data_IF_150465421973
#
_entry.id   IF_150465421973
#
_cell.length_a   1.000
_cell.length_b   1.000
_cell.length_c   1.000
_cell.angle_alpha   90.00
_cell.angle_beta   90.00
_cell.angle_gamma   90.00
#
_symmetry.space_group_name_H-M   'P 1'
#
loop_
_entity.id
_entity.type
_entity.pdbx_description
1 polymer ?
#
# COMPACT_ATOMS: atom_id res chain seq x y z
N UNK A 1 20.59 61.45 -25.04
CA UNK A 1 20.99 60.34 -24.43
C UNK A 1 20.00 59.53 -23.75
N UNK A 2 19.86 58.80 -24.01
CA UNK A 2 19.17 57.54 -23.61
C UNK A 2 19.26 56.94 -21.82
N UNK A 3 17.99 57.79 -21.23
CA UNK A 3 18.25 57.15 -19.67
C UNK A 3 16.63 55.93 -19.62
N UNK A 4 16.61 55.12 -19.84
CA UNK A 4 15.62 53.99 -19.26
C UNK A 4 15.50 53.98 -18.15
N UNK A 5 14.11 54.07 -17.43
CA UNK A 5 13.73 53.48 -16.41
C UNK A 5 13.58 52.09 -15.98
N UNK A 6 14.39 51.83 -15.41
CA UNK A 6 14.54 50.58 -15.21
C UNK A 6 12.88 49.99 -14.28
N UNK A 7 11.69 49.05 -14.53
CA UNK A 7 11.03 48.79 -13.87
C UNK A 7 11.77 47.59 -12.12
N UNK A 8 11.53 48.08 -11.34
CA UNK A 8 12.09 47.28 -10.11
C UNK A 8 10.88 45.68 -10.52
N UNK A 9 11.47 44.66 -10.35
CA UNK A 9 10.94 43.39 -10.62
C UNK A 9 10.07 43.30 -8.78
N UNK A 10 8.82 43.06 -9.49
CA UNK A 10 7.28 43.43 -8.59
C UNK A 10 7.60 42.22 -7.66
N UNK A 11 7.81 42.37 -6.42
CA UNK A 11 7.51 41.49 -5.10
C UNK A 11 6.56 40.44 -5.20
N UNK A 12 5.43 40.46 -6.55
CA UNK A 12 4.85 40.14 -6.64
C UNK A 12 4.97 37.87 -7.31
N UNK A 13 6.37 38.07 -7.91
CA UNK A 13 6.65 36.85 -7.72
C UNK A 13 7.53 35.80 -7.16
N UNK A 14 7.68 36.17 -6.28
CA UNK A 14 8.08 35.76 -5.02
C UNK A 14 7.00 34.79 -4.30
N UNK A 15 5.91 35.33 -3.77
CA UNK A 15 4.74 34.68 -3.33
C UNK A 15 3.99 33.40 -3.61
N UNK A 16 4.68 33.15 -5.40
CA UNK A 16 4.14 32.37 -5.80
C UNK A 16 4.68 30.81 -6.18
N UNK A 17 5.68 30.82 -4.66
CA UNK A 17 6.53 29.64 -5.07
C UNK A 17 6.43 28.90 -3.28
N UNK A 18 5.51 29.81 -2.24
CA UNK A 18 4.66 29.70 -1.35
C UNK A 18 3.56 28.60 -1.19
N UNK A 19 3.44 27.48 -1.10
CA UNK A 19 1.89 27.04 -0.88
C UNK A 19 1.79 26.13 -2.43
N UNK A 20 2.68 25.19 -2.59
CA UNK A 20 1.75 24.09 -3.42
C UNK A 20 1.19 23.49 -2.35
N UNK A 21 -0.14 23.61 -2.20
CA UNK A 21 -1.10 23.10 -1.30
C UNK A 21 -1.02 21.44 -1.39
N UNK A 22 -0.67 21.18 -0.18
CA UNK A 22 -0.67 19.39 -0.33
C UNK A 22 -1.83 19.19 -1.34
N UNK A 23 -1.53 18.52 -2.67
CA UNK A 23 -3.03 18.54 -3.62
C UNK A 23 -3.83 17.78 -3.44
N UNK A 24 -3.44 16.42 -2.20
CA UNK A 24 -4.19 15.64 -1.70
C UNK A 24 -5.19 16.01 -0.59
N UNK A 25 -4.74 16.57 0.09
CA UNK A 25 -5.63 17.44 1.78
C UNK A 25 -6.75 17.87 1.61
N UNK A 26 -7.64 17.34 0.91
CA UNK A 26 -9.08 17.46 1.08
C UNK A 26 -9.99 16.43 1.57
N UNK A 27 -11.12 16.34 1.99
CA UNK A 27 -11.92 15.36 2.71
C UNK A 27 -11.51 13.99 1.83
N UNK A 28 -11.72 13.00 2.58
CA UNK A 28 -11.42 11.46 1.98
C UNK A 28 -12.53 11.33 1.04
N UNK A 29 -12.19 11.11 -0.29
CA UNK A 29 -13.93 10.56 -1.14
C UNK A 29 -14.21 9.52 -0.52
N UNK A 30 -15.90 9.46 -0.64
CA UNK A 30 -16.44 8.02 -0.48
C UNK A 30 -15.58 6.75 -0.96
N UNK A 31 -15.73 5.77 0.23
CA UNK A 31 -14.83 4.45 0.20
C UNK A 31 -16.32 3.58 0.68
N UNK A 32 -16.87 3.12 -0.12
CA UNK A 32 -17.77 1.63 -0.06
C UNK A 32 -17.79 0.77 1.10
N UNK A 33 -18.18 0.28 2.28
CA UNK A 33 -18.09 -1.37 2.44
C UNK A 33 -17.58 -2.40 1.88
N UNK A 34 -16.80 -3.18 2.10
CA UNK A 34 -16.47 -4.03 1.88
C UNK A 34 -17.14 -5.13 2.25
N UNK A 35 -17.47 -5.72 1.06
CA UNK A 35 -17.73 -7.39 1.18
C UNK A 35 -16.36 -8.81 0.40
N UNK A 36 -16.72 -9.59 0.95
CA UNK A 36 -15.79 -11.06 0.80
C UNK A 36 -16.65 -11.30 -0.57
N UNK A 37 -16.55 -11.23 -1.82
CA UNK A 37 -17.42 -11.89 -2.66
C UNK A 37 -16.54 -13.70 -2.90
N UNK A 38 -15.53 -14.17 -2.40
CA UNK A 38 -15.14 -15.15 -2.48
C UNK A 38 -13.00 -15.71 -2.24
N UNK A 39 -12.73 -16.57 -2.46
CA UNK A 39 -12.30 -16.92 -1.84
C UNK A 39 -11.12 -18.67 -2.45
N UNK A 40 -10.23 -18.19 -2.51
CA UNK A 40 -9.35 -19.31 -3.16
C UNK A 40 -8.39 -19.52 -1.83
N UNK A 41 -7.38 -20.83 -2.19
CA UNK A 41 -6.05 -21.32 -1.66
C UNK A 41 -5.38 -22.13 -2.88
N UNK A 42 -3.86 -21.84 -2.49
CA UNK A 42 -2.75 -22.61 -3.08
C UNK A 42 -1.94 -23.17 -2.07
N UNK A 43 -1.81 -24.85 -2.44
CA UNK A 43 -1.50 -25.66 -1.98
C UNK A 43 -0.01 -25.64 -1.83
N UNK A 44 1.00 -26.59 -1.18
CA UNK A 44 2.46 -26.66 -1.14
C UNK A 44 3.44 -26.76 -3.18
N UNK A 45 2.60 -26.92 -3.54
CA UNK A 45 2.91 -27.19 -4.74
C UNK A 45 2.63 -25.89 -5.72
N UNK A 46 1.74 -24.88 -5.15
CA UNK A 46 1.43 -23.65 -5.59
C UNK A 46 0.15 -23.92 -6.40
N UNK A 47 -0.57 -25.12 -6.36
CA UNK A 47 -1.67 -25.11 -7.58
C UNK A 47 -2.86 -24.78 -6.92
N UNK A 48 -4.11 -24.51 -7.91
CA UNK A 48 -5.10 -23.36 -7.59
C UNK A 48 -6.30 -24.09 -6.82
N UNK A 49 -6.30 -23.96 -6.03
CA UNK A 49 -7.99 -24.58 -5.50
C UNK A 49 -9.15 -23.81 -4.93
N UNK A 50 -10.13 -24.04 -5.69
CA UNK A 50 -11.25 -23.08 -5.07
C UNK A 50 -12.09 -23.48 -3.91
N UNK A 51 -11.29 -23.03 -2.52
CA UNK A 51 -11.69 -23.33 -1.63
C UNK A 51 -11.06 -22.49 0.05
N UNK A 52 -10.97 -22.67 1.09
CA UNK A 52 -10.34 -21.89 1.88
C UNK A 52 -9.61 -23.12 2.86
N UNK A 53 -9.46 -24.18 2.14
CA UNK A 53 -8.49 -25.07 2.85
C UNK A 53 -6.58 -25.13 3.25
N UNK A 54 -6.34 -23.59 2.72
CA UNK A 54 -4.96 -22.83 3.34
C UNK A 54 -5.61 -22.26 4.24
N UNK A 55 -6.81 -21.78 4.57
CA UNK A 55 -7.02 -20.87 5.59
C UNK A 55 -6.89 -20.82 7.30
N UNK A 56 -5.89 -20.34 7.97
CA UNK A 56 -5.39 -20.42 9.30
C UNK A 56 -6.33 -19.60 10.01
N UNK A 57 -6.19 -20.14 11.40
CA UNK A 57 -6.77 -19.27 12.37
C UNK A 57 -5.70 -18.88 13.23
N UNK A 58 -6.11 -17.68 13.99
CA UNK A 58 -5.32 -17.03 15.04
C UNK A 58 -5.25 -17.75 16.02
N UNK A 59 -4.33 -18.13 16.67
CA UNK A 59 -4.08 -18.37 18.11
C UNK A 59 -3.61 -17.34 18.86
N UNK A 60 -4.56 -16.94 20.01
CA UNK A 60 -3.71 -15.71 20.67
C UNK A 60 -2.67 -16.41 21.60
N UNK A 61 -1.23 -15.70 21.41
CA UNK A 61 -0.58 -15.70 22.19
C UNK A 61 -0.38 -15.92 23.54
N UNK A 62 0.69 -16.20 24.44
CA UNK A 62 0.14 -16.14 25.56
C UNK A 62 1.17 -14.75 26.49
N UNK A 63 0.81 -13.98 27.44
CA UNK A 63 0.81 -12.44 27.48
C UNK A 63 2.66 -12.59 27.69
N UNK A 64 3.81 -13.50 27.20
CA UNK A 64 4.97 -13.08 26.94
C UNK A 64 5.13 -14.76 26.17
N UNK A 65 5.08 -14.02 24.54
CA UNK A 65 5.24 -15.12 23.90
C UNK A 65 6.46 -15.83 23.77
N UNK A 66 7.15 -16.73 23.44
CA UNK A 66 8.80 -16.93 23.39
C UNK A 66 8.60 -17.53 21.91
N UNK A 67 8.44 -17.05 20.57
CA UNK A 67 8.70 -17.29 19.24
C UNK A 67 9.97 -17.38 18.94
N UNK A 68 10.52 -18.22 18.22
CA UNK A 68 12.33 -17.85 17.70
C UNK A 68 11.87 -18.31 16.62
N UNK A 69 11.96 -16.96 16.14
CA UNK A 69 12.13 -16.41 14.70
C UNK A 69 13.51 -17.32 13.73
N UNK A 70 14.43 -17.64 14.48
CA UNK A 70 15.55 -18.38 13.66
C UNK A 70 15.41 -19.52 14.21
N UNK A 71 14.85 -20.31 14.94
CA UNK A 71 14.30 -21.53 14.56
C UNK A 71 14.02 -21.92 13.08
N UNK A 72 15.12 -23.27 12.70
CA UNK A 72 14.97 -23.60 11.36
C UNK A 72 15.63 -22.79 10.44
N UNK A 73 16.70 -21.80 10.81
CA UNK A 73 17.47 -20.56 10.53
C UNK A 73 19.30 -20.93 10.91
N UNK A 74 19.33 -22.41 10.95
CA UNK A 74 20.80 -22.55 11.44
C UNK A 74 22.43 -22.02 11.08
N UNK A 75 22.44 -21.63 9.68
CA UNK A 75 23.75 -21.61 8.79
C UNK A 75 24.44 -20.52 8.19
N UNK A 76 23.29 -19.20 8.93
CA UNK A 76 24.30 -17.77 8.45
C UNK A 76 23.80 -16.81 9.61
N UNK A 77 24.04 -16.84 11.14
CA UNK A 77 23.78 -15.61 11.72
C UNK A 77 25.02 -15.69 12.26
N UNK A 78 25.39 -13.95 12.45
CA UNK A 78 26.27 -13.47 13.09
C UNK A 78 25.69 -12.88 14.49
N UNK A 79 25.78 -13.64 15.49
CA UNK A 79 25.69 -13.20 17.25
C UNK A 79 25.88 -12.13 17.30
N UNK A 80 25.15 -10.59 17.92
CA UNK A 80 25.78 -9.39 18.62
C UNK A 80 26.11 -9.55 19.93
N UNK A 81 27.47 -9.37 20.80
CA UNK A 81 27.37 -9.36 22.17
C UNK A 81 26.40 -8.90 23.13
N UNK A 82 26.13 -10.04 24.21
CA UNK A 82 24.75 -10.24 25.16
C UNK A 82 25.75 -8.85 26.44
N UNK A 83 25.99 -8.79 26.48
CA UNK A 83 26.27 -8.36 27.51
C UNK A 83 25.92 -6.84 27.80
N UNK A 84 25.33 -6.07 27.25
CA UNK A 84 24.47 -5.05 26.77
C UNK A 84 23.24 -5.09 27.42
N UNK A 85 22.78 -4.87 28.38
CA UNK A 85 21.69 -4.87 29.24
C UNK A 85 20.58 -3.55 28.79
N UNK A 86 19.51 -3.98 27.94
CA UNK A 86 18.48 -3.22 27.30
C UNK A 86 17.79 -2.61 28.31
N UNK A 87 18.21 -1.95 28.44
CA UNK A 87 16.82 -1.01 29.55
C UNK A 87 15.78 -0.36 28.80
N UNK A 88 14.85 -0.01 29.05
CA UNK A 88 13.54 0.18 28.29
C UNK A 88 13.80 1.79 27.66
N UNK A 89 14.78 2.44 28.29
CA UNK A 89 14.86 3.47 27.76
C UNK A 89 15.87 3.35 26.15
N UNK A 90 16.40 2.19 25.87
CA UNK A 90 16.56 2.51 25.03
C UNK A 90 15.76 1.78 23.71
N UNK A 91 14.93 0.73 23.85
CA UNK A 91 13.65 1.01 23.39
C UNK A 91 13.07 2.66 22.68
N UNK A 92 12.97 3.32 23.77
CA UNK A 92 12.40 4.94 23.73
C UNK A 92 12.83 5.22 23.21
N UNK A 93 14.37 5.19 23.27
CA UNK A 93 15.36 5.74 22.24
C UNK A 93 15.21 5.91 20.81
N UNK A 94 15.12 4.20 20.67
CA UNK A 94 15.27 3.92 19.30
C UNK A 94 13.76 3.54 18.66
N UNK A 95 12.90 3.76 19.23
CA UNK A 95 11.23 4.59 19.04
C UNK A 95 11.42 6.37 18.23
N UNK A 96 12.15 7.45 19.09
CA UNK A 96 12.35 8.38 18.82
C UNK A 96 14.04 8.43 17.55
N UNK A 97 14.88 7.50 17.33
CA UNK A 97 15.50 7.37 16.51
C UNK A 97 14.69 7.18 15.61
N UNK A 98 13.96 6.13 15.54
CA UNK A 98 13.66 5.41 13.80
C UNK A 98 11.80 5.99 13.99
N UNK A 99 11.64 7.02 14.06
CA UNK A 99 10.12 7.46 14.13
C UNK A 99 9.69 7.41 12.67
N UNK A 100 10.06 7.35 12.08
CA UNK A 100 10.20 7.82 10.51
C UNK A 100 10.22 6.46 10.13
N UNK A 101 11.00 5.35 10.46
CA UNK A 101 10.87 3.79 9.92
C UNK A 101 9.44 2.80 11.01
N UNK A 102 8.92 3.27 11.80
CA UNK A 102 8.02 3.17 12.56
C UNK A 102 6.42 3.63 11.79
N UNK A 103 6.65 5.12 11.20
CA UNK A 103 5.69 6.10 10.48
C UNK A 103 5.41 4.85 9.58
N UNK A 104 6.67 4.73 8.18
CA UNK A 104 6.41 3.94 6.64
C UNK A 104 5.87 2.65 7.20
N UNK A 105 5.78 1.79 8.59
CA UNK A 105 5.53 0.54 8.52
C UNK A 105 4.23 0.70 8.55
N UNK A 106 3.57 1.68 9.44
CA UNK A 106 2.30 1.80 9.93
C UNK A 106 1.51 2.01 8.95
N UNK A 107 2.06 3.15 8.07
CA UNK A 107 1.27 3.90 6.68
C UNK A 107 1.08 2.28 6.06
N UNK A 108 2.10 1.11 5.84
CA UNK A 108 1.80 -0.10 4.77
C UNK A 108 0.79 -0.80 5.41
N UNK A 109 1.23 -1.14 6.68
CA UNK A 109 -0.16 -2.29 7.13
C UNK A 109 -1.47 -1.80 7.25
N UNK A 110 -1.33 0.30 7.72
CA UNK A 110 -2.45 0.24 7.44
C UNK A 110 -3.02 0.19 6.00
N UNK A 111 -2.79 0.92 5.02
CA UNK A 111 -3.29 0.84 3.50
C UNK A 111 -3.55 -0.92 3.02
N UNK A 112 -2.54 -1.94 3.53
CA UNK A 112 -2.85 -3.55 3.46
C UNK A 112 -4.27 -3.29 3.72
N UNK A 113 -4.26 -2.93 5.17
CA UNK A 113 -5.74 -3.52 6.18
C UNK A 113 -6.58 -3.34 5.47
N UNK A 114 -6.63 -1.47 5.70
CA UNK A 114 -7.83 -0.86 5.26
C UNK A 114 -8.56 -1.15 4.13
N UNK A 115 -7.51 -1.23 3.28
CA UNK A 115 -8.52 -1.67 1.43
C UNK A 115 -8.83 -2.78 1.64
N UNK A 116 -8.38 -3.99 2.42
CA UNK A 116 -9.25 -5.14 2.34
C UNK A 116 -9.90 -5.64 3.74
N UNK A 117 -10.15 -4.22 4.43
CA UNK A 117 -11.05 -4.37 5.32
C UNK A 117 -10.51 -5.35 6.62
N UNK A 118 -9.49 -5.42 6.54
CA UNK A 118 -9.09 -6.15 7.94
C UNK A 118 -9.23 -5.33 8.82
N UNK A 119 -9.84 -6.09 10.05
CA UNK A 119 -10.26 -4.57 11.09
C UNK A 119 -8.95 -4.74 12.34
N UNK A 120 -7.85 -5.74 12.34
CA UNK A 120 -7.10 -5.96 13.33
C UNK A 120 -5.84 -6.37 12.28
N UNK A 121 -4.35 -5.73 13.24
CA UNK A 121 -3.10 -6.54 12.78
C UNK A 121 -2.46 -6.95 14.23
N UNK A 122 -1.97 -7.84 14.27
CA UNK A 122 -1.47 -8.53 15.31
C UNK A 122 0.07 -8.44 14.83
N UNK A 123 0.92 -7.71 15.48
CA UNK A 123 2.44 -7.45 15.56
C UNK A 123 3.00 -8.01 16.31
N UNK A 124 3.92 -8.67 15.92
CA UNK A 124 5.18 -9.21 17.19
C UNK A 124 6.68 -8.39 17.12
N UNK A 125 6.78 -8.00 18.27
CA UNK A 125 8.04 -7.26 18.60
C UNK A 125 9.28 -8.18 18.93
N UNK A 126 10.07 -8.40 18.00
CA UNK A 126 11.09 -9.17 18.19
C UNK A 126 12.58 -8.21 18.84
N UNK A 127 13.22 -8.94 19.84
CA UNK A 127 14.52 -8.25 19.98
C UNK A 127 15.41 -8.77 18.88
N UNK A 128 16.97 -8.06 18.74
CA UNK A 128 18.03 -8.30 18.83
C UNK A 128 18.27 -9.84 18.12
N UNK A 129 17.73 -10.94 18.99
CA UNK A 129 18.07 -12.38 18.70
C UNK A 129 17.14 -13.21 18.00
N UNK A 130 16.21 -12.14 17.33
CA UNK A 130 15.04 -12.92 16.79
C UNK A 130 13.66 -13.33 18.05
N UNK A 131 14.00 -13.53 18.70
CA UNK A 131 13.08 -13.89 19.95
C UNK A 131 11.76 -12.98 20.25
N UNK A 132 10.43 -13.46 19.13
CA UNK A 132 9.35 -12.29 19.90
C UNK A 132 9.23 -12.28 21.30
N UNK A 133 9.44 -10.74 21.96
CA UNK A 133 8.77 -10.47 23.01
C UNK A 133 8.06 -10.02 23.47
N UNK A 134 7.55 -9.64 22.82
CA UNK A 134 6.00 -8.75 23.06
C UNK A 134 5.10 -8.88 21.52
N UNK A 135 3.72 -8.89 21.70
CA UNK A 135 2.72 -8.64 20.74
C UNK A 135 1.70 -7.86 20.96
N UNK A 136 1.37 -7.15 19.95
CA UNK A 136 0.53 -5.99 20.29
C UNK A 136 -0.39 -5.70 19.02
N UNK A 137 -1.85 -5.83 19.08
CA UNK A 137 -2.93 -5.93 18.09
C UNK A 137 -3.16 -4.50 18.03
N UNK A 138 -2.86 -3.81 16.50
CA UNK A 138 -3.36 -2.87 16.28
C UNK A 138 -5.19 -2.63 15.60
N UNK A 139 -5.92 -1.71 16.11
CA UNK A 139 -7.02 -1.34 15.45
C UNK A 139 -6.73 -0.97 14.34
N UNK A 140 -7.35 -1.26 12.61
CA UNK A 140 -6.78 -0.68 11.71
C UNK A 140 -7.14 0.76 11.70
N UNK A 141 -8.76 0.71 11.77
CA UNK A 141 -9.34 2.53 12.19
C UNK A 141 -8.63 3.28 12.99
N UNK A 142 -7.59 2.77 13.77
CA UNK A 142 -7.02 3.38 15.01
C UNK A 142 -5.56 4.02 14.59
N UNK A 143 -5.13 3.56 13.38
CA UNK A 143 -3.77 3.72 12.68
C UNK A 143 -3.74 5.38 12.50
N UNK A 144 -4.07 5.52 11.72
CA UNK A 144 -4.61 7.16 11.43
C UNK A 144 -4.24 8.12 12.48
N UNK A 145 -4.89 7.84 14.02
CA UNK A 145 -4.82 8.76 15.35
C UNK A 145 -3.27 8.71 15.44
N UNK A 146 -3.19 7.34 15.74
CA UNK A 146 -1.75 6.88 16.33
C UNK A 146 -0.56 7.75 15.68
N UNK A 147 -0.55 7.67 14.59
CA UNK A 147 0.78 8.53 13.66
C UNK A 147 0.28 9.85 13.40
N UNK A 148 -0.99 10.64 13.64
CA UNK A 148 -1.33 12.04 13.41
C UNK A 148 -0.39 12.68 13.31
N UNK A 149 0.66 12.99 14.56
CA UNK A 149 1.49 13.38 14.83
C UNK A 149 2.88 13.39 14.03
N UNK A 150 2.75 12.39 13.66
CA UNK A 150 4.11 12.15 13.03
C UNK A 150 3.87 12.76 10.78
N UNK A 151 2.55 13.29 10.86
CA UNK A 151 2.50 14.71 9.39
C UNK A 151 1.63 13.65 8.39
N UNK A 152 1.54 12.11 8.20
CA UNK A 152 0.53 11.75 7.27
C UNK A 152 -0.70 11.26 7.67
N UNK A 153 -1.28 11.46 7.00
CA UNK A 153 -2.88 11.81 6.24
C UNK A 153 -3.94 11.24 5.52
N UNK A 154 -4.39 9.83 6.23
CA UNK A 154 -5.10 8.71 5.20
C UNK A 154 -6.12 9.52 4.10
N UNK A 155 -6.33 10.59 4.13
CA UNK A 155 -7.05 11.56 3.02
C UNK A 155 -6.38 11.86 1.84
N UNK A 156 -5.17 11.99 2.31
CA UNK A 156 -3.75 12.21 1.40
C UNK A 156 -3.69 10.97 0.48
N UNK A 157 -3.85 9.65 0.74
CA UNK A 157 -3.15 8.99 0.54
C UNK A 157 -4.78 8.24 -0.38
N UNK A 158 -6.13 8.51 -0.18
CA UNK A 158 -7.34 7.72 -0.51
C UNK A 158 -7.31 9.22 -1.93
N UNK A 159 -7.09 10.16 -1.68
CA UNK A 159 -7.40 11.40 -2.76
C UNK A 159 -6.34 10.97 -3.91
N UNK A 160 -4.85 10.70 -3.11
CA UNK A 160 -4.10 10.11 -4.49
C UNK A 160 -4.60 9.14 -5.20
N UNK A 161 -5.17 8.50 -4.61
CA UNK A 161 -5.94 6.63 -5.22
C UNK A 161 -6.68 6.97 -6.14
N UNK A 162 -8.14 7.51 -5.12
CA UNK A 162 -9.00 8.13 -6.68
C UNK A 162 -8.27 8.99 -7.39
N UNK A 163 -7.14 10.19 -7.95
CA UNK A 163 -6.87 10.76 -8.40
C UNK A 163 -6.31 9.45 -9.55
N UNK A 164 -5.66 8.82 -9.15
CA UNK A 164 -4.60 7.83 -9.93
C UNK A 164 -5.81 6.90 -10.40
N UNK A 165 -6.66 6.29 -10.09
CA UNK A 165 -7.65 5.50 -10.71
C UNK A 165 -8.59 6.47 -11.52
N UNK A 166 -8.54 7.91 -11.58
CA UNK A 166 -9.38 8.23 -12.64
C UNK A 166 -8.79 8.70 -13.76
N UNK A 167 -7.09 8.97 -13.20
CA UNK A 167 -6.14 9.21 -14.48
C UNK A 167 -6.36 8.00 -15.50
N UNK A 168 -5.89 6.97 -14.40
CA UNK A 168 -6.10 5.67 -15.23
C UNK A 168 -7.39 5.43 -16.66
N UNK A 169 -8.13 4.85 -15.42
CA UNK A 169 -9.49 5.39 -16.73
C UNK A 169 -9.73 6.42 -17.99
N UNK A 170 -9.36 7.34 -17.55
CA UNK A 170 -9.49 8.09 -18.77
C UNK A 170 -7.94 8.28 -19.53
N UNK A 171 -6.74 7.80 -19.64
CA UNK A 171 -5.84 7.37 -20.25
C UNK A 171 -6.06 6.33 -20.83
N UNK A 172 -6.17 4.89 -20.62
CA UNK A 172 -6.40 3.74 -20.89
C UNK A 172 -7.83 3.68 -22.00
N UNK A 173 -7.57 4.08 -23.11
CA UNK A 173 -8.83 3.83 -23.92
C UNK A 173 -9.41 2.88 -24.77
N UNK A 174 -8.26 2.17 -24.90
CA UNK A 174 -8.23 1.05 -25.88
C UNK A 174 -8.75 -0.45 -25.34
N UNK A 175 -9.52 -0.65 -25.85
CA UNK A 175 -10.30 -2.13 -25.23
C UNK A 175 -9.41 -3.35 -26.11
N UNK A 176 -7.85 -3.77 -25.91
CA UNK A 176 -6.95 -4.31 -26.07
C UNK A 176 -6.21 -5.75 -25.27
N UNK A 177 -6.59 -6.37 -25.19
CA UNK A 177 -5.22 -7.34 -23.94
C UNK A 177 -3.66 -7.01 -24.71
N UNK A 178 -3.67 -6.97 -25.61
CA UNK A 178 -2.29 -6.64 -26.09
C UNK A 178 -1.82 -5.46 -26.04
N UNK A 179 -2.54 -4.56 -25.31
CA UNK A 179 -1.76 -3.06 -25.19
C UNK A 179 -1.49 -3.00 -23.82
N UNK A 180 -0.72 -2.84 -23.42
CA UNK A 180 -0.29 -2.38 -21.95
C UNK A 180 0.05 -0.40 -21.63
N UNK A 181 -0.44 -0.11 -20.78
CA UNK A 181 -0.38 1.13 -20.52
C UNK A 181 0.69 1.04 -18.78
N UNK A 182 1.92 1.52 -19.07
CA UNK A 182 3.16 1.29 -18.25
C UNK A 182 3.22 2.62 -17.47
N UNK A 183 2.34 2.76 -16.19
CA UNK A 183 2.57 3.60 -15.45
C UNK A 183 3.83 3.77 -14.88
N UNK A 184 4.47 4.90 -14.61
CA UNK A 184 6.05 5.29 -13.97
C UNK A 184 5.61 6.37 -13.08
N UNK A 185 6.59 6.45 -11.86
CA UNK A 185 6.65 7.62 -11.02
C UNK A 185 7.91 7.11 -10.01
N UNK A 186 8.71 8.36 -9.84
CA UNK A 186 9.73 8.96 -9.50
C UNK A 186 8.79 9.81 -8.11
N UNK A 187 10.21 9.38 -7.26
CA UNK A 187 9.47 10.34 -5.93
C UNK A 187 9.77 11.67 -6.02
N UNK A 188 8.42 12.38 -5.52
CA UNK A 188 8.15 13.66 -5.44
C UNK A 188 7.84 13.85 -7.33
N UNK A 189 7.37 12.95 -7.77
CA UNK A 189 7.25 13.41 -9.32
C UNK A 189 5.89 13.40 -9.99
N UNK A 190 4.98 13.96 -10.91
CA UNK A 190 3.80 13.31 -11.45
C UNK A 190 4.04 11.85 -11.42
N UNK A 191 2.52 11.15 -12.03
CA UNK A 191 2.76 9.70 -12.54
C UNK A 191 2.72 9.56 -14.18
N UNK A 192 3.60 9.40 -14.67
CA UNK A 192 3.71 9.76 -16.02
C UNK A 192 3.41 7.81 -16.94
N UNK A 193 3.33 7.59 -18.27
CA UNK A 193 2.94 6.89 -18.95
C UNK A 193 3.76 6.43 -20.11
N UNK A 194 4.17 5.35 -20.62
CA UNK A 194 4.21 4.64 -21.71
C UNK A 194 3.10 3.68 -22.20
N UNK A 195 2.89 3.57 -23.59
CA UNK A 195 2.10 2.69 -24.31
C UNK A 195 3.15 1.57 -24.81
N UNK A 196 2.64 0.25 -24.64
CA UNK A 196 3.26 -0.76 -25.51
C UNK A 196 2.68 -2.04 -26.03
N UNK A 197 2.69 -2.05 -27.24
CA UNK A 197 2.07 -3.60 -28.18
C UNK A 197 2.56 -4.59 -28.66
N UNK A 198 2.12 -5.46 -27.94
CA UNK A 198 2.97 -7.31 -28.16
C UNK A 198 4.12 -6.90 -27.62
N UNK A 199 4.46 -6.69 -26.94
CA UNK A 199 5.68 -6.48 -25.69
C UNK A 199 5.36 -7.75 -24.69
N UNK A 200 6.90 -7.86 -24.43
CA UNK A 200 7.09 -8.57 -22.72
C UNK A 200 6.13 -7.79 -21.39
N UNK A 201 5.79 -6.84 -21.66
CA UNK A 201 4.41 -6.24 -20.54
C UNK A 201 3.32 -7.30 -20.38
N UNK A 202 3.39 -7.64 -21.35
CA UNK A 202 1.47 -8.14 -21.74
C UNK A 202 1.25 -9.16 -20.89
N UNK A 203 0.66 -9.11 -19.89
CA UNK A 203 0.11 -9.78 -18.65
C UNK A 203 -1.20 -10.67 -18.58
N UNK A 204 -2.08 -10.54 -19.80
CA UNK A 204 -2.83 -11.00 -20.07
C UNK A 204 -2.86 -12.78 -20.67
N UNK A 205 -2.88 -13.59 -20.30
CA UNK A 205 -2.67 -14.96 -20.64
C UNK A 205 -3.55 -15.33 -21.95
N UNK A 206 -3.06 -15.76 -22.91
CA UNK A 206 -4.22 -16.07 -24.02
C UNK A 206 -5.76 -17.47 -23.51
N UNK A 207 -5.05 -18.08 -22.82
CA UNK A 207 -6.08 -18.92 -22.32
C UNK A 207 -7.33 -17.87 -21.42
N UNK A 208 -7.10 -17.11 -21.15
CA UNK A 208 -7.84 -16.14 -20.51
C UNK A 208 -8.45 -15.14 -21.54
N UNK A 209 -8.02 -14.95 -22.56
CA UNK A 209 -8.82 -13.74 -23.16
C UNK A 209 -9.47 -14.74 -24.13
N UNK A 210 -9.18 -16.12 -24.01
CA UNK A 210 -9.59 -16.76 -25.14
C UNK A 210 -11.64 -17.22 -24.38
N UNK A 211 -11.29 -17.46 -23.31
CA UNK A 211 -12.06 -17.61 -22.51
C UNK A 211 -13.06 -16.64 -22.02
N UNK A 212 -12.92 -15.26 -22.18
CA UNK A 212 -13.58 -13.85 -21.45
C UNK A 212 -14.06 -13.28 -23.06
N UNK A 213 -13.30 -13.81 -24.35
CA UNK A 213 -14.62 -13.51 -25.50
C UNK A 213 -16.03 -13.57 -25.84
N UNK A 214 -16.83 -12.67 -25.74
CA UNK A 214 -18.01 -13.10 -25.32
C UNK A 214 -18.45 -14.12 -26.39
N UNK A 215 -19.04 -14.88 -26.31
CA UNK A 215 -19.81 -15.84 -27.34
C UNK A 215 -20.62 -15.19 -27.71
N UNK A 216 -20.66 -15.34 -29.20
CA UNK A 216 -21.25 -14.17 -30.28
C UNK A 216 -22.75 -14.66 -29.80
N UNK A 217 -22.96 -14.16 -29.50
CA UNK A 217 -25.00 -13.70 -28.96
C UNK A 217 -25.68 -14.87 -28.39
N UNK A 218 -26.05 -14.61 -26.92
CA UNK A 218 -27.81 -13.92 -26.58
C UNK A 218 -27.81 -13.29 -25.47
N UNK A 219 -29.33 -12.62 -25.39
CA UNK A 219 -29.01 -11.66 -25.36
C UNK A 219 -29.41 -11.53 -23.84
N UNK A 220 -28.66 -10.73 -22.80
CA UNK A 220 -28.80 -10.22 -21.38
C UNK A 220 -28.71 -10.99 -19.98
N UNK A 221 -27.60 -11.42 -19.76
CA UNK A 221 -27.22 -11.21 -18.25
C UNK A 221 -26.05 -10.20 -18.11
N UNK A 222 -26.53 -8.54 -17.65
CA UNK A 222 -25.36 -8.00 -17.28
C UNK A 222 -25.18 -8.23 -15.96
N UNK A 223 -23.40 -8.80 -15.90
CA UNK A 223 -23.12 -9.05 -14.86
C UNK A 223 -21.67 -7.89 -14.44
N UNK A 224 -22.50 -6.93 -13.78
CA UNK A 224 -21.77 -5.67 -13.88
C UNK A 224 -20.81 -5.71 -12.60
N UNK A 225 -19.57 -6.35 -12.58
CA UNK A 225 -18.55 -6.67 -12.09
C UNK A 225 -17.75 -5.29 -11.42
N UNK A 226 -18.85 -4.24 -11.32
CA UNK A 226 -18.84 -2.47 -11.29
C UNK A 226 -19.48 -2.09 -10.19
N UNK A 227 -20.42 -2.82 -9.63
CA UNK A 227 -21.36 -2.61 -8.29
C UNK A 227 -20.14 -1.95 -6.87
N UNK A 228 -18.86 -2.35 -7.13
CA UNK A 228 -18.01 -2.59 -5.77
C UNK A 228 -17.35 -0.64 -5.81
N UNK A 229 -17.91 0.22 -6.61
CA UNK A 229 -17.41 1.22 -6.95
C UNK A 229 -18.11 2.68 -6.56
N UNK A 230 -19.30 2.35 -6.36
CA UNK A 230 -20.16 3.47 -5.93
C UNK A 230 -20.34 3.46 -4.46
#
# INVERSE_FOLDING_TARGET
SLFGKGKRPSQETELSRQRRKEPYARCSPPFKERVEEGSFSLDTERRFHHDKSQMRYIVEPDETPNFDLRNGYSDRYIKRDENVRKNLEHILQWILANKSKLMFKLLKWWAQSFLLGVPRIVAGFKNDDGLVVSVRTYRTAEIPQLVQYLGWKPEVCMNFCSDFLSFVKRVVIEDDPHVVYLFSRKALSDVTFTVHRNSSYSFLPDWYVTKMKPLKSSPKAKFDLLSCFQ
#
